data_IF_495877297243
#
_entry.id   IF_495877297243
#
_cell.length_a   1.000
_cell.length_b   1.000
_cell.length_c   1.000
_cell.angle_alpha   90.00
_cell.angle_beta   90.00
_cell.angle_gamma   90.00
#
_symmetry.space_group_name_H-M   'P 1'
#
loop_
_entity.id
_entity.type
_entity.pdbx_description
1 polymer ?
#
# COMPACT_ATOMS: atom_id res chain seq x y z
N UNK A 1 -2.69 13.54 7.93
CA UNK A 1 -3.45 12.91 6.45
C UNK A 1 -4.20 11.97 6.83
N UNK A 2 -5.63 11.47 6.77
CA UNK A 2 -6.67 10.45 7.30
C UNK A 2 -6.63 9.89 6.48
N UNK A 3 -6.15 8.31 6.45
CA UNK A 3 -6.49 7.30 5.91
C UNK A 3 -8.33 6.65 6.25
N UNK A 4 -8.96 6.09 5.50
CA UNK A 4 -10.04 6.01 5.44
C UNK A 4 -10.40 4.66 6.14
N UNK A 5 -10.61 4.30 6.91
CA UNK A 5 -10.96 2.78 7.72
C UNK A 5 -11.45 1.44 6.72
N UNK A 6 -12.14 2.27 5.99
CA UNK A 6 -13.06 1.37 4.99
C UNK A 6 -12.61 0.83 4.05
N UNK A 7 -11.00 1.50 3.62
CA UNK A 7 -10.80 0.47 2.66
C UNK A 7 -9.74 -0.72 3.21
N UNK A 8 -9.64 -0.75 4.41
CA UNK A 8 -9.07 -2.23 5.30
C UNK A 8 -10.06 -3.28 5.67
N UNK A 9 -10.32 -4.14 4.90
CA UNK A 9 -11.19 -5.41 4.77
C UNK A 9 -10.87 -6.01 5.42
N UNK A 10 -11.17 -7.57 5.74
CA UNK A 10 -10.99 -8.74 6.46
C UNK A 10 -9.67 -9.39 6.04
N UNK A 11 -9.57 -9.38 4.55
CA UNK A 11 -8.11 -10.31 4.73
C UNK A 11 -7.29 -9.15 2.80
N UNK A 12 -7.54 -7.76 2.86
CA UNK A 12 -7.06 -7.18 2.04
C UNK A 12 -7.29 -5.96 2.13
N UNK A 13 -6.69 -4.98 1.27
CA UNK A 13 -7.00 -3.61 1.43
C UNK A 13 -7.22 -3.09 0.29
N UNK A 14 -8.46 -2.36 -0.29
CA UNK A 14 -9.26 -2.24 -0.83
C UNK A 14 -10.04 -0.93 -1.24
N UNK A 15 -10.19 -0.03 -2.50
CA UNK A 15 -10.49 1.21 -2.43
C UNK A 15 -10.28 1.71 -3.80
N UNK A 16 -11.04 3.00 -3.70
CA UNK A 16 -10.90 3.30 -5.27
C UNK A 16 -9.72 4.43 -5.51
N UNK A 17 -9.46 4.58 -6.49
CA UNK A 17 -7.86 5.05 -6.65
C UNK A 17 -8.35 6.77 -7.22
N UNK A 18 -7.62 7.34 -6.52
CA UNK A 18 -7.72 9.06 -6.03
C UNK A 18 -8.32 9.09 -5.59
N UNK A 19 -9.61 8.20 -4.74
CA UNK A 19 -10.44 8.76 -3.72
C UNK A 19 -10.11 8.25 -2.17
N UNK A 20 -9.90 6.42 -1.96
CA UNK A 20 -9.51 6.30 -0.85
C UNK A 20 -8.10 6.03 -1.29
N UNK A 21 -7.46 5.49 -2.38
CA UNK A 21 -6.42 4.56 -2.40
C UNK A 21 -5.38 5.51 -3.08
N UNK A 22 -4.72 6.73 -2.86
CA UNK A 22 -4.28 7.82 -3.18
C UNK A 22 -2.97 7.36 -2.96
N UNK A 23 -1.40 7.99 -4.06
CA UNK A 23 -0.16 8.19 -3.82
C UNK A 23 -0.11 8.13 -2.51
N UNK A 24 0.11 9.24 -1.82
CA UNK A 24 0.31 9.40 -0.33
C UNK A 24 -0.23 8.31 0.31
N UNK A 25 -1.47 7.65 0.62
CA UNK A 25 -2.55 7.02 1.53
C UNK A 25 -1.21 5.98 1.01
N UNK A 26 -1.11 5.12 -0.23
CA UNK A 26 -0.28 3.92 -0.28
C UNK A 26 1.20 3.90 -0.06
N UNK A 27 1.85 5.05 -0.08
CA UNK A 27 3.24 5.06 1.08
C UNK A 27 2.97 4.73 2.29
N UNK A 28 1.94 5.41 3.21
CA UNK A 28 1.91 5.41 4.59
C UNK A 28 1.54 4.01 4.51
N UNK A 29 0.65 3.23 3.87
CA UNK A 29 0.57 1.54 3.57
C UNK A 29 2.12 0.79 3.48
N UNK A 30 2.60 1.21 2.64
CA UNK A 30 4.31 0.47 2.16
C UNK A 30 5.21 0.91 3.59
N UNK A 31 4.97 1.94 4.31
CA UNK A 31 5.43 2.20 4.97
C UNK A 31 5.29 1.42 6.49
N UNK A 32 3.70 1.11 6.96
CA UNK A 32 3.53 0.16 7.65
C UNK A 32 3.85 -1.28 7.21
N UNK A 33 3.45 -1.49 6.30
CA UNK A 33 4.28 -2.88 5.84
C UNK A 33 5.94 -3.09 6.09
N UNK A 34 6.33 -2.38 5.92
CA UNK A 34 7.87 -2.26 5.74
C UNK A 34 8.23 -2.17 7.71
N UNK A 35 7.63 -1.30 8.49
CA UNK A 35 7.83 -1.52 10.09
C UNK A 35 7.56 -3.14 10.50
N UNK A 36 6.54 -3.41 10.20
CA UNK A 36 6.13 -4.75 10.17
C UNK A 36 6.83 -5.78 9.90
N UNK A 37 7.57 -5.83 8.97
CA UNK A 37 8.54 -6.57 7.85
C UNK A 37 9.55 -6.61 8.91
N UNK A 38 10.60 -5.24 8.93
CA UNK A 38 11.58 -4.92 9.91
C UNK A 38 11.13 -5.27 11.58
N UNK A 39 10.19 -5.23 12.09
CA UNK A 39 9.69 -5.73 14.01
C UNK A 39 9.89 -7.51 13.83
N UNK A 40 9.99 -8.46 12.59
CA UNK A 40 9.71 -9.79 12.76
C UNK A 40 11.41 -10.12 12.52
N UNK A 41 12.31 -9.02 12.16
CA UNK A 41 13.86 -9.51 11.60
C UNK A 41 13.23 -9.97 10.13
N UNK A 42 12.42 -9.98 9.26
CA UNK A 42 12.79 -9.99 7.71
C UNK A 42 13.31 -9.23 7.34
N UNK A 43 14.04 -9.20 5.90
CA UNK A 43 15.27 -8.17 5.14
C UNK A 43 14.58 -7.53 4.40
N UNK A 44 13.31 -8.24 3.17
CA UNK A 44 13.17 -7.80 2.37
C UNK A 44 11.56 -8.23 1.88
N UNK A 45 10.88 -7.00 0.99
CA UNK A 45 9.50 -7.33 0.60
C UNK A 45 9.92 -7.12 -0.95
N UNK A 46 8.84 -8.14 -1.31
CA UNK A 46 8.59 -8.56 -3.01
C UNK A 46 7.65 -7.69 -3.38
N UNK A 47 7.34 -6.76 -4.32
CA UNK A 47 6.29 -6.21 -4.85
C UNK A 47 5.82 -6.73 -6.09
N UNK A 48 4.89 -6.96 -6.62
CA UNK A 48 4.48 -7.22 -7.43
C UNK A 48 2.87 -6.42 -7.46
N UNK A 49 2.67 -5.97 -9.02
CA UNK A 49 1.41 -5.46 -9.28
C UNK A 49 1.25 -6.58 -10.75
N UNK A 50 -0.83 -5.71 -10.78
CA UNK A 50 -1.45 -6.82 -11.55
C UNK A 50 -1.32 -5.61 -13.15
N UNK A 51 -2.31 -6.02 -13.82
CA UNK A 51 -2.23 -4.81 -15.31
C UNK A 51 -3.55 -3.64 -15.18
N UNK A 52 -3.26 -3.28 -14.15
CA UNK A 52 -4.47 -1.48 -14.07
C UNK A 52 -3.48 -0.48 -14.70
N UNK A 53 -3.86 0.72 -15.17
CA UNK A 53 -3.22 1.74 -15.13
C UNK A 53 -2.65 2.37 -14.20
N UNK A 54 -3.62 2.33 -13.26
CA UNK A 54 -2.97 2.89 -11.62
C UNK A 54 -1.79 2.15 -11.11
N UNK A 55 -1.44 0.80 -11.54
CA UNK A 55 -0.41 0.07 -10.67
C UNK A 55 0.90 0.75 -10.63
N UNK A 56 1.40 1.24 -11.89
CA UNK A 56 2.49 1.77 -12.13
C UNK A 56 2.83 2.77 -10.81
N UNK A 57 1.61 3.78 -10.96
CA UNK A 57 2.20 4.77 -9.91
C UNK A 57 1.86 4.77 -8.41
N UNK A 58 1.14 3.42 -7.96
CA UNK A 58 0.99 3.10 -7.11
C UNK A 58 1.59 1.94 -6.07
N UNK A 59 2.39 1.30 -7.24
CA UNK A 59 3.33 0.29 -7.22
C UNK A 59 4.94 1.62 -6.90
N UNK A 60 4.95 2.49 -7.29
CA UNK A 60 5.97 3.40 -7.13
C UNK A 60 5.98 4.47 -5.83
N UNK A 61 4.61 4.63 -5.74
CA UNK A 61 4.45 4.95 -3.89
C UNK A 61 4.47 4.05 -3.05
N UNK A 62 4.01 2.49 -3.26
CA UNK A 62 4.06 1.71 -2.08
C UNK A 62 5.27 1.63 -1.92
N UNK A 63 6.70 1.28 -2.54
CA UNK A 63 8.01 1.13 -2.40
C UNK A 63 8.81 2.39 -1.92
N UNK A 64 8.50 3.53 -1.72
CA UNK A 64 9.26 4.95 -1.39
C UNK A 64 9.02 4.93 -0.31
#
# INVERSE_FOLDING_TARGET
MTISQSIFKAYDIRGIVEQELTPEAVKLIGLAIGSESIAKGERGIVVGRDGRLSGLTLMDALKS
#
